data_IF_354215939033
#
_entry.id   IF_354215939033
#
_cell.length_a   1.000
_cell.length_b   1.000
_cell.length_c   1.000
_cell.angle_alpha   90.00
_cell.angle_beta   90.00
_cell.angle_gamma   90.00
#
_symmetry.space_group_name_H-M   'P 1'
#
loop_
_entity.id
_entity.type
_entity.pdbx_description
1 polymer ?
#
# COMPACT_ATOMS: atom_id res chain seq x y z
N UNK A 1 22.23 18.02 -2.28
CA UNK A 1 21.45 17.07 -1.85
C UNK A 1 20.55 18.21 -0.31
N UNK A 2 19.37 17.78 -0.72
CA UNK A 2 18.55 18.45 0.48
C UNK A 2 17.97 17.35 1.38
N UNK A 3 18.08 17.58 2.69
CA UNK A 3 17.89 17.21 3.73
C UNK A 3 16.13 16.18 3.53
N UNK A 4 15.59 15.88 2.52
CA UNK A 4 14.77 15.11 1.49
C UNK A 4 15.14 14.06 0.99
N UNK A 5 15.99 14.49 0.14
CA UNK A 5 16.16 13.66 -1.42
C UNK A 5 16.70 12.41 -0.91
N UNK A 6 17.53 11.80 0.04
CA UNK A 6 17.64 11.04 0.72
C UNK A 6 16.44 10.04 1.41
N UNK A 7 15.20 10.39 1.55
CA UNK A 7 14.07 10.18 2.04
C UNK A 7 13.48 9.37 0.83
N UNK A 8 13.43 10.06 -0.17
CA UNK A 8 12.95 9.48 -1.09
C UNK A 8 13.44 8.28 -1.87
N UNK A 9 14.64 8.18 -1.92
CA UNK A 9 15.84 7.11 -2.17
C UNK A 9 15.93 6.07 -1.70
N UNK A 10 15.89 6.00 -0.07
CA UNK A 10 15.42 5.09 0.52
C UNK A 10 14.25 4.43 0.34
N UNK A 11 13.35 4.93 0.28
CA UNK A 11 12.02 4.60 0.28
C UNK A 11 11.40 3.83 -1.17
N UNK A 12 11.81 4.86 -2.32
CA UNK A 12 11.98 3.81 -3.50
C UNK A 12 12.83 3.03 -3.41
N UNK A 13 14.11 2.84 -3.30
CA UNK A 13 14.78 1.57 -3.01
C UNK A 13 14.14 0.17 -2.22
N UNK A 14 13.57 0.65 -1.09
CA UNK A 14 12.93 -0.34 -0.34
C UNK A 14 11.87 -1.09 -0.92
N UNK A 15 10.78 -0.07 -1.46
CA UNK A 15 9.79 -0.50 -2.32
C UNK A 15 10.46 -1.66 -2.95
N UNK A 16 10.97 -1.05 -3.80
CA UNK A 16 11.63 -2.01 -5.56
C UNK A 16 12.65 -3.23 -4.88
N UNK A 17 12.41 -3.50 -3.41
CA UNK A 17 13.67 -4.55 -2.97
C UNK A 17 12.31 -5.11 -2.26
N UNK A 18 11.16 -4.64 -1.58
CA UNK A 18 10.48 -5.05 -0.91
C UNK A 18 9.26 -6.54 -1.62
N UNK A 19 9.38 -7.33 -1.57
CA UNK A 19 8.09 -8.48 -2.36
C UNK A 19 6.80 -8.52 -2.24
N UNK A 20 6.39 -8.09 -0.75
CA UNK A 20 4.79 -8.02 -0.35
C UNK A 20 4.57 -6.46 0.36
N UNK A 21 4.37 -5.80 0.25
CA UNK A 21 3.54 -4.19 0.66
C UNK A 21 2.44 -4.19 1.72
N UNK A 22 2.16 -4.19 2.71
CA UNK A 22 0.74 -4.12 3.36
C UNK A 22 0.76 -2.30 3.54
N UNK A 23 -0.45 -1.80 2.93
CA UNK A 23 -1.11 -0.59 3.24
C UNK A 23 -2.04 -0.42 4.15
N UNK A 24 -2.08 0.28 4.95
CA UNK A 24 -2.69 0.51 6.56
C UNK A 24 -3.38 2.01 6.02
N UNK A 25 -4.42 1.51 5.45
CA UNK A 25 -5.35 2.61 5.16
C UNK A 25 -5.94 3.12 6.46
N UNK A 26 -5.60 5.10 6.55
CA UNK A 26 -6.51 5.37 8.03
C UNK A 26 -7.20 6.83 7.42
N UNK A 27 -7.82 7.31 8.41
CA UNK A 27 -8.86 8.63 7.71
C UNK A 27 -7.70 9.73 7.53
N UNK A 28 -6.69 9.82 7.61
CA UNK A 28 -5.65 10.52 7.69
C UNK A 28 -4.61 10.24 5.85
N UNK A 29 -4.42 9.07 6.11
CA UNK A 29 -3.83 8.33 5.42
C UNK A 29 -4.03 9.33 3.47
N UNK A 30 -4.99 9.48 2.63
CA UNK A 30 -4.86 10.58 1.54
C UNK A 30 -4.49 11.87 1.75
N UNK A 31 -4.27 12.20 3.22
CA UNK A 31 -4.07 13.51 3.46
C UNK A 31 -2.49 13.84 3.24
N UNK A 32 -1.50 12.56 3.08
CA UNK A 32 -0.14 12.56 3.28
C UNK A 32 0.30 11.98 1.55
N UNK A 33 1.30 13.16 1.08
CA UNK A 33 1.91 13.06 -0.33
C UNK A 33 3.11 11.70 -0.26
N UNK A 34 3.50 11.47 0.94
CA UNK A 34 4.43 10.32 1.11
C UNK A 34 3.73 8.87 0.75
N UNK A 35 2.48 8.65 1.94
CA UNK A 35 2.13 7.70 2.08
C UNK A 35 1.04 7.35 0.03
N UNK A 36 0.57 8.02 -0.29
CA UNK A 36 0.20 8.14 -1.40
C UNK A 36 1.56 8.08 -2.63
N UNK A 37 2.35 8.86 -2.86
CA UNK A 37 3.58 8.19 -3.27
C UNK A 37 4.31 6.74 -2.97
N UNK A 38 4.26 6.50 -1.63
CA UNK A 38 4.63 4.60 -1.71
C UNK A 38 3.37 3.93 -1.98
N UNK A 39 1.97 4.25 -2.42
CA UNK A 39 1.37 2.98 -2.93
C UNK A 39 1.23 3.40 -4.13
N UNK A 40 1.31 4.60 -4.81
CA UNK A 40 1.47 4.27 -6.32
C UNK A 40 2.89 3.03 -6.57
N UNK A 41 4.18 3.54 -5.94
CA UNK A 41 4.85 2.97 -6.17
C UNK A 41 5.36 1.83 -5.97
N UNK A 42 4.41 1.15 -4.91
CA UNK A 42 4.27 -0.11 -4.97
C UNK A 42 3.51 -0.80 -5.70
N UNK A 43 2.43 -0.44 -6.29
CA UNK A 43 1.47 -0.70 -7.36
C UNK A 43 1.87 -0.38 -8.48
N UNK A 44 2.81 0.46 -9.25
CA UNK A 44 3.60 0.50 -10.42
C UNK A 44 5.08 -0.25 -10.66
N UNK A 45 5.54 -0.73 -9.47
CA UNK A 45 6.14 -1.72 -8.82
C UNK A 45 5.82 -2.94 -9.37
N UNK A 46 4.05 -3.17 -9.18
CA UNK A 46 3.37 -4.54 -9.41
C UNK A 46 3.80 -5.10 -8.43
N UNK A 47 4.23 -4.62 -7.04
CA UNK A 47 3.99 -5.58 -5.90
C UNK A 47 2.83 -5.84 -5.06
N UNK A 48 2.73 -7.12 -5.11
CA UNK A 48 1.50 -7.83 -4.20
C UNK A 48 0.89 -6.50 -2.79
N UNK A 49 0.22 -5.80 -2.81
CA UNK A 49 -0.68 -5.08 -1.85
C UNK A 49 -1.92 -6.04 -1.24
N UNK A 50 -1.42 -5.84 0.11
CA UNK A 50 -2.51 -6.28 1.19
C UNK A 50 -2.80 -4.94 1.66
N UNK A 51 -4.23 -4.52 1.74
CA UNK A 51 -4.61 -3.84 2.24
C UNK A 51 -5.18 -3.55 3.59
N UNK A 52 -5.10 -2.86 4.63
CA UNK A 52 -5.85 -2.99 5.57
C UNK A 52 -6.49 -1.61 5.85
N UNK A 53 -7.82 -1.66 6.13
CA UNK A 53 -8.57 -0.19 6.34
C UNK A 53 -9.34 -0.26 7.35
N UNK A 54 -8.00 0.74 7.97
CA UNK A 54 -8.50 1.15 9.64
C UNK A 54 -9.23 2.32 9.93
N UNK A 55 -10.46 2.21 10.09
CA UNK A 55 -11.50 3.09 10.57
C UNK A 55 -11.83 3.84 9.40
N UNK A 56 -11.74 3.11 7.88
CA UNK A 56 -12.70 3.95 6.97
C UNK A 56 -13.23 2.84 5.88
N UNK A 57 -13.91 3.31 5.47
CA UNK A 57 -14.41 2.08 4.10
C UNK A 57 -13.39 2.30 2.69
N UNK A 58 -13.42 0.98 1.90
CA UNK A 58 -12.69 1.66 0.83
C UNK A 58 -12.83 2.46 -0.19
N UNK A 59 -14.34 2.95 -0.02
CA UNK A 59 -15.34 3.54 -0.76
C UNK A 59 -14.65 5.21 -0.61
N UNK A 60 -13.97 5.63 0.50
CA UNK A 60 -13.68 6.91 0.77
C UNK A 60 -12.21 7.43 0.77
N UNK A 61 -11.57 6.23 0.46
CA UNK A 61 -10.27 6.29 -0.80
C UNK A 61 -10.58 7.49 -1.42
N UNK A 62 -10.03 8.74 -1.66
CA UNK A 62 -9.71 9.65 -2.72
C UNK A 62 -8.34 10.13 -2.72
N UNK A 63 -7.49 10.49 -3.75
CA UNK A 63 -6.60 11.86 -3.57
C UNK A 63 -7.69 13.04 -3.56
N UNK A 64 -7.30 14.23 -2.68
CA UNK A 64 -7.56 15.47 -2.62
C UNK A 64 -6.33 16.15 -3.36
N UNK A 65 -7.06 16.98 -4.61
CA UNK A 65 -6.35 17.58 -5.35
C UNK A 65 -6.60 19.19 -4.15
N UNK A 66 -5.06 19.60 -3.72
CA UNK A 66 -4.92 20.80 -2.78
C UNK A 66 -4.18 22.01 -3.52
N UNK A 67 -3.69 21.82 -4.80
CA UNK A 67 -2.83 22.52 -5.65
C UNK A 67 -1.35 22.57 -5.33
N UNK A 68 -1.18 21.39 -4.64
CA UNK A 68 0.24 21.34 -3.75
C UNK A 68 0.96 20.44 -5.14
N UNK A 69 0.31 19.53 -5.61
CA UNK A 69 0.93 17.99 -5.87
C UNK A 69 1.11 18.19 -7.90
N UNK A 70 1.99 17.27 -7.98
CA UNK A 70 2.35 17.70 -10.12
C UNK A 70 0.49 17.25 -10.44
N UNK A 71 0.23 17.25 -11.26
CA UNK A 71 -0.84 16.47 -12.20
C UNK A 71 -0.43 15.42 -12.77
N UNK A 72 0.61 14.79 -12.87
CA UNK A 72 1.27 13.96 -13.10
C UNK A 72 1.00 12.54 -11.65
N UNK A 73 1.52 13.14 -10.37
CA UNK A 73 1.37 12.64 -9.46
C UNK A 73 0.08 12.35 -9.20
N UNK A 74 -1.21 13.31 -9.01
CA UNK A 74 -2.56 13.17 -8.68
C UNK A 74 -3.26 11.96 -9.69
N UNK A 75 -2.77 11.99 -11.05
CA UNK A 75 -3.28 10.18 -11.60
C UNK A 75 -2.60 9.38 -11.37
N UNK A 76 -1.55 8.84 -10.70
CA UNK A 76 -0.92 8.04 -9.90
C UNK A 76 -1.38 7.83 -8.74
N UNK A 77 -1.75 8.57 -8.25
CA UNK A 77 -2.59 8.35 -6.64
C UNK A 77 -3.80 7.89 -7.26
N UNK A 78 -4.63 8.69 -8.00
CA UNK A 78 -5.78 8.08 -8.44
C UNK A 78 -6.04 6.58 -9.05
N UNK A 79 -5.01 6.13 -9.65
CA UNK A 79 -5.24 5.08 -9.60
C UNK A 79 -4.69 3.78 -9.22
N UNK A 80 -3.43 4.27 -8.19
CA UNK A 80 -3.16 3.09 -7.22
C UNK A 80 -4.45 2.94 -5.92
N UNK A 81 -4.63 4.57 -5.94
CA UNK A 81 -5.84 3.89 -4.70
C UNK A 81 -7.13 3.46 -5.41
N UNK A 82 -7.72 3.38 -6.51
CA UNK A 82 -8.78 2.56 -7.29
C UNK A 82 -8.42 1.35 -7.31
N UNK A 83 -7.08 0.48 -7.31
CA UNK A 83 -6.63 -0.92 -7.48
C UNK A 83 -6.87 -1.09 -6.46
N UNK A 84 -6.76 -0.05 -5.20
CA UNK A 84 -6.85 -0.99 -3.67
C UNK A 84 -8.39 -1.11 -3.24
N UNK A 85 -8.71 -0.43 -3.99
CA UNK A 85 -10.46 0.24 -3.45
C UNK A 85 -10.75 -1.56 -3.55
N UNK A 86 -10.53 -2.03 -5.07
CA UNK A 86 -10.88 -3.44 -5.33
C UNK A 86 -9.81 -4.60 -4.96
N UNK A 87 -8.59 -4.64 -4.36
CA UNK A 87 -8.24 -5.23 -3.58
C UNK A 87 -9.19 -5.99 -2.92
N UNK A 88 -8.85 -7.05 -2.73
CA UNK A 88 -9.45 -8.21 -1.00
C UNK A 88 -8.54 -7.21 0.80
N UNK A 89 -8.83 -7.08 0.80
CA UNK A 89 -8.09 -6.70 2.09
C UNK A 89 -9.04 -6.63 3.97
N UNK A 90 -8.21 -6.19 4.60
CA UNK A 90 -8.67 -6.47 6.00
C UNK A 90 -9.13 -5.26 6.54
N UNK A 91 -10.52 -5.15 7.33
CA UNK A 91 -11.51 -3.96 7.82
C UNK A 91 -11.12 -4.14 8.87
N UNK A 92 -11.02 -3.11 9.95
CA UNK A 92 -10.46 -2.87 10.81
C UNK A 92 -11.10 -1.40 11.48
N UNK A 93 -11.48 -1.82 12.82
CA UNK A 93 -12.12 -0.97 13.97
C UNK A 93 -11.16 -0.66 14.71
N UNK A 94 -10.34 0.40 15.49
CA UNK A 94 -9.74 0.91 16.27
C UNK A 94 -10.12 0.57 17.65
N UNK A 95 -11.32 0.82 17.63
CA UNK A 95 -12.43 1.28 19.24
C UNK A 95 -12.99 -0.28 19.39
N UNK A 96 -13.24 -0.98 18.77
CA UNK A 96 -13.97 -1.88 18.74
C UNK A 96 -13.44 -3.79 18.64
N UNK A 97 -12.64 -3.26 17.82
CA UNK A 97 -11.86 -4.46 17.01
C UNK A 97 -10.51 -4.87 18.07
N UNK A 98 -9.97 -6.19 18.04
CA UNK A 98 -8.84 -6.65 18.31
C UNK A 98 -7.58 -6.22 17.52
N UNK A 99 -6.93 -5.62 18.47
CA UNK A 99 -5.90 -5.72 17.68
C UNK A 99 -4.71 -6.98 17.59
N UNK A 100 -4.66 -8.08 18.11
CA UNK A 100 -3.71 -9.44 17.94
C UNK A 100 -4.37 -9.80 16.84
N UNK A 101 -6.25 -10.09 16.72
CA UNK A 101 -6.85 -10.75 15.48
C UNK A 101 -6.30 -9.87 14.45
N UNK A 102 -6.17 -8.48 14.20
CA UNK A 102 -5.55 -7.91 12.57
C UNK A 102 -4.08 -8.08 12.55
N UNK A 103 -3.54 -7.78 13.79
CA UNK A 103 -1.84 -8.65 13.43
C UNK A 103 -1.56 -10.21 12.38
N UNK A 104 -2.07 -10.51 13.53
CA UNK A 104 -2.45 -12.20 12.68
C UNK A 104 -2.95 -12.27 11.45
N UNK A 105 -4.50 -12.01 11.37
CA UNK A 105 -4.35 -12.12 9.60
C UNK A 105 -3.46 -11.24 9.23
N UNK A 106 -3.48 -10.14 9.46
CA UNK A 106 -2.42 -9.16 8.08
C UNK A 106 -0.90 -10.68 8.10
N UNK A 107 -0.15 -10.61 9.27
CA UNK A 107 0.84 -11.93 9.33
C UNK A 107 0.03 -12.92 8.29
N UNK A 108 -0.69 -13.58 8.64
CA UNK A 108 -0.83 -14.76 7.87
C UNK A 108 -1.24 -14.52 6.19
N UNK A 109 -2.13 -13.19 6.20
CA UNK A 109 -2.09 -13.20 4.89
C UNK A 109 -0.81 -12.96 3.61
N UNK A 110 0.17 -12.08 4.65
CA UNK A 110 1.86 -11.74 4.30
C UNK A 110 2.46 -13.08 3.64
N UNK A 111 2.31 -14.43 4.88
CA UNK A 111 3.18 -15.54 4.26
C UNK A 111 2.57 -16.19 3.36
N UNK A 112 1.42 -16.60 3.52
CA UNK A 112 0.66 -16.96 2.48
C UNK A 112 0.79 -16.63 0.93
N UNK A 113 0.93 -15.00 0.69
CA UNK A 113 1.18 -14.43 -0.38
C UNK A 113 2.78 -14.94 -1.00
N UNK A 114 3.41 -14.85 0.03
CA UNK A 114 5.21 -14.62 -0.28
C UNK A 114 5.47 -16.19 -0.68
N UNK A 115 4.52 -17.59 -0.08
CA UNK A 115 4.33 -19.05 -0.39
C UNK A 115 3.99 -19.08 -1.73
N UNK A 116 2.52 -18.06 -2.56
CA UNK A 116 2.36 -17.90 -3.31
C UNK A 116 3.44 -17.72 -4.60
N UNK A 117 3.93 -16.71 -3.96
CA UNK A 117 5.26 -16.05 -4.95
C UNK A 117 5.99 -17.34 -5.10
N UNK A 118 6.33 -17.69 -4.37
CA UNK A 118 7.39 -18.68 -4.49
C UNK A 118 7.58 -19.96 -5.57
N UNK A 119 5.94 -20.35 -5.06
CA UNK A 119 5.49 -21.84 -5.83
C UNK A 119 5.53 -21.12 -7.61
N UNK A 120 4.61 -19.79 -8.09
CA UNK A 120 4.83 -19.14 -9.06
C UNK A 120 6.51 -19.50 -10.06
N UNK A 121 7.40 -19.35 -9.02
CA UNK A 121 8.45 -18.87 -9.87
C UNK A 121 9.65 -20.39 -9.76
N UNK A 122 8.87 -21.36 -9.05
CA UNK A 122 9.48 -23.06 -9.24
C UNK A 122 8.83 -23.41 -10.33
N UNK A 123 7.65 -22.80 -11.34
CA UNK A 123 6.63 -23.61 -12.02
C UNK A 123 7.16 -22.61 -13.14
N UNK A 124 8.09 -21.49 -13.19
CA UNK A 124 8.54 -20.96 -14.17
C UNK A 124 9.88 -21.00 -14.99
N UNK A 125 10.59 -22.05 -13.93
CA UNK A 125 11.75 -22.32 -14.45
C UNK A 125 11.91 -23.75 -15.37
N UNK A 126 12.48 -23.75 -16.56
CA UNK A 126 12.62 -24.29 -17.72
C UNK A 126 13.15 -25.74 -17.25
#
# INVERSE_FOLDING_TARGET
>A
MKPGDKLFDNINGAIRKCKVGVAVFSPRYCESYFCLHELALMMESRKKVIPIFCDIKPSQLRAVDNGKCAMEDIRRFNWALEEAKYTVGLTFDSLKGNWSDVVTSASDNVIKTLIEMEGEKADAAP
#
